data_IF_371305904156
#
_entry.id   IF_371305904156
#
_cell.length_a   1.000
_cell.length_b   1.000
_cell.length_c   1.000
_cell.angle_alpha   90.00
_cell.angle_beta   90.00
_cell.angle_gamma   90.00
#
_symmetry.space_group_name_H-M   'P 1'
#
loop_
_entity.id
_entity.type
_entity.pdbx_description
1 polymer ?
#
# COMPACT_ATOMS: atom_id res chain seq x y z
N UNK A 1 -12.91 -2.84 -0.18
CA UNK A 1 -11.79 -1.58 -0.02
C UNK A 1 -10.57 -1.70 -0.92
N UNK A 2 -9.59 -0.45 -1.04
CA UNK A 2 -8.65 -0.64 -2.17
C UNK A 2 -7.57 -0.37 -1.49
N UNK A 3 -6.11 -0.42 -1.33
CA UNK A 3 -4.49 -0.05 -0.83
C UNK A 3 -4.21 0.96 -1.95
N UNK A 4 -3.93 1.87 -1.92
CA UNK A 4 -3.57 2.67 -2.50
C UNK A 4 -1.81 3.03 -2.28
N UNK A 5 -0.82 2.51 -2.93
CA UNK A 5 0.52 3.08 -2.50
C UNK A 5 1.41 4.13 -3.26
N UNK A 6 2.05 4.67 -2.40
CA UNK A 6 2.66 6.24 -3.04
C UNK A 6 3.75 5.92 -3.05
N UNK A 7 4.79 5.96 -3.50
CA UNK A 7 6.15 5.57 -3.71
C UNK A 7 6.91 6.59 -4.63
N UNK A 8 8.01 6.20 -4.88
CA UNK A 8 9.19 7.04 -6.08
C UNK A 8 10.09 5.89 -6.66
N UNK A 9 10.83 5.77 -7.64
CA UNK A 9 11.24 5.28 -8.38
C UNK A 9 12.92 5.30 -7.78
N UNK A 10 13.64 6.43 -6.78
CA UNK A 10 14.63 6.24 -6.32
C UNK A 10 14.52 5.91 -4.63
N UNK A 11 13.25 5.60 -4.24
CA UNK A 11 12.65 4.89 -2.95
C UNK A 11 13.41 3.71 -2.50
N UNK A 12 14.09 3.19 -1.66
CA UNK A 12 15.17 2.20 -2.02
C UNK A 12 13.98 1.49 -0.63
N UNK A 13 13.19 1.83 0.19
CA UNK A 13 12.20 1.36 0.99
C UNK A 13 10.92 0.84 0.02
N UNK A 14 10.80 1.47 -0.84
CA UNK A 14 10.08 0.93 -2.56
C UNK A 14 9.90 -0.11 -2.80
N UNK A 15 11.54 -0.22 -3.40
CA UNK A 15 11.91 -1.66 -3.84
C UNK A 15 12.00 -3.04 -3.48
N UNK A 16 12.13 -2.34 -1.61
CA UNK A 16 11.97 -3.84 -1.19
C UNK A 16 10.57 -4.13 -0.60
N UNK A 17 9.58 -3.49 -0.27
CA UNK A 17 8.41 -3.31 -0.85
C UNK A 17 7.56 -3.97 -1.97
N UNK A 18 8.54 -4.10 -2.73
CA UNK A 18 7.82 -4.88 -4.57
C UNK A 18 7.71 -6.34 -3.80
N UNK A 19 8.52 -6.63 -3.53
CA UNK A 19 8.47 -8.18 -3.12
C UNK A 19 7.53 -8.86 -2.54
N UNK A 20 7.23 -7.92 -1.32
CA UNK A 20 6.68 -8.10 -0.45
C UNK A 20 5.14 -7.77 -0.64
N UNK A 21 4.38 -6.85 -1.54
CA UNK A 21 3.53 -6.54 -2.88
C UNK A 21 3.39 -8.00 -3.12
N UNK A 22 4.32 -8.09 -4.58
CA UNK A 22 4.10 -9.02 -5.33
C UNK A 22 3.32 -10.39 -4.48
N UNK A 23 4.43 -10.92 -3.63
CA UNK A 23 3.73 -11.43 -3.07
C UNK A 23 2.79 -12.06 -2.23
N UNK A 24 2.09 -10.85 -1.88
CA UNK A 24 1.22 -10.70 -1.14
C UNK A 24 -0.19 -10.58 -2.34
N UNK A 25 -0.40 -9.66 -3.58
CA UNK A 25 -1.22 -9.59 -4.74
C UNK A 25 -1.25 -11.35 -5.46
N UNK A 26 -0.18 -12.13 -4.67
CA UNK A 26 -0.20 -13.28 -5.33
C UNK A 26 -1.45 -14.23 -4.63
N UNK A 27 -1.11 -13.81 -3.13
CA UNK A 27 -1.70 -15.01 -2.34
C UNK A 27 -3.08 -14.36 -2.27
N UNK A 28 -3.66 -12.68 -2.27
CA UNK A 28 -5.05 -12.74 -2.21
C UNK A 28 -5.03 -11.85 -2.63
N UNK A 29 -6.40 -11.89 -3.39
CA UNK A 29 -7.36 -10.52 -3.78
C UNK A 29 -7.61 -9.49 -3.27
N UNK A 30 -6.71 -8.73 -4.12
CA UNK A 30 -6.67 -7.24 -3.23
C UNK A 30 -7.05 -6.07 -4.35
N UNK A 31 -7.60 -5.14 -4.43
CA UNK A 31 -8.09 -3.93 -5.33
C UNK A 31 -6.62 -3.01 -4.93
N UNK A 32 -5.94 -2.53 -5.76
CA UNK A 32 -4.09 -1.97 -5.65
C UNK A 32 -3.89 -1.40 -6.29
N UNK A 33 -3.25 -0.09 -6.12
CA UNK A 33 -3.17 1.20 -6.86
C UNK A 33 -2.03 1.54 -6.28
N UNK A 34 -1.00 1.90 -7.67
CA UNK A 34 -0.09 2.49 -7.41
C UNK A 34 0.47 3.75 -7.86
N UNK A 35 1.02 4.87 -7.28
CA UNK A 35 1.25 5.98 -8.06
C UNK A 35 2.68 6.77 -7.55
N UNK A 36 3.68 7.31 -8.26
CA UNK A 36 4.92 7.74 -8.04
C UNK A 36 4.52 8.77 -7.66
N UNK A 37 5.65 10.06 -7.01
CA UNK A 37 5.48 10.50 -6.27
C UNK A 37 6.21 11.78 -7.77
N UNK A 38 6.90 11.74 -8.55
CA UNK A 38 7.02 12.24 -9.51
C UNK A 38 6.58 11.97 -11.00
N UNK A 39 5.97 10.81 -11.50
CA UNK A 39 5.29 10.21 -12.67
C UNK A 39 4.14 10.68 -12.27
N UNK A 40 3.84 10.08 -11.40
CA UNK A 40 1.70 10.71 -10.96
C UNK A 40 1.99 11.72 -9.96
N UNK A 41 2.27 13.15 -10.00
CA UNK A 41 2.41 14.05 -9.13
C UNK A 41 0.87 14.45 -8.79
N UNK A 42 -0.32 14.86 -9.54
CA UNK A 42 -1.14 15.16 -9.42
C UNK A 42 -2.29 14.13 -8.17
N UNK A 43 -2.24 12.69 -9.12
CA UNK A 43 -2.70 11.97 -7.94
C UNK A 43 -1.72 11.10 -6.66
N UNK A 44 -0.67 11.82 -6.86
CA UNK A 44 -0.13 11.38 -5.72
C UNK A 44 -0.50 12.77 -4.52
N UNK A 45 -0.17 13.79 -5.20
CA UNK A 45 -0.71 14.51 -3.62
C UNK A 45 -1.47 15.06 -3.33
N UNK A 46 -2.65 14.08 -4.17
CA UNK A 46 -3.80 14.23 -3.42
C UNK A 46 -4.35 13.29 -2.61
N UNK A 47 -3.14 12.52 -2.17
CA UNK A 47 -3.35 11.77 -0.98
C UNK A 47 -2.78 12.20 0.25
N UNK A 48 -1.49 13.53 -0.09
CA UNK A 48 -1.19 14.13 1.02
C UNK A 48 0.14 12.56 1.99
N UNK A 49 1.00 12.25 1.18
CA UNK A 49 2.03 11.43 1.00
C UNK A 49 2.32 11.61 2.42
N UNK A 50 3.05 13.12 2.62
CA UNK A 50 4.13 13.12 3.89
C UNK A 50 5.66 12.73 3.31
N UNK A 51 6.59 12.67 4.72
CA UNK A 51 7.80 12.41 3.82
C UNK A 51 8.22 11.07 4.16
N UNK A 52 7.68 9.99 4.32
CA UNK A 52 8.32 8.80 4.77
C UNK A 52 7.86 7.57 4.04
N UNK A 53 8.40 7.47 2.62
CA UNK A 53 7.54 6.20 1.53
C UNK A 53 8.22 5.00 1.56
N UNK A 54 7.71 3.91 0.89
CA UNK A 54 6.18 3.77 0.59
C UNK A 54 5.56 4.47 1.60
N UNK A 55 4.01 4.97 1.21
CA UNK A 55 3.15 4.89 2.00
C UNK A 55 1.99 4.55 1.90
N UNK A 56 1.23 3.53 2.53
CA UNK A 56 -0.08 2.67 2.08
C UNK A 56 -1.23 3.42 2.72
N UNK A 57 -2.40 3.76 1.90
CA UNK A 57 -3.85 4.34 2.66
C UNK A 57 -4.75 3.22 1.97
N UNK A 58 -5.40 3.02 2.88
CA UNK A 58 -6.61 2.08 2.98
C UNK A 58 -7.62 3.01 2.76
N UNK A 59 -8.42 2.67 1.81
CA UNK A 59 -9.41 3.41 1.26
C UNK A 59 -11.42 2.69 1.25
N UNK A 60 -12.09 3.17 1.40
CA UNK A 60 -13.20 2.42 1.71
C UNK A 60 -14.22 3.31 0.74
N UNK A 61 -14.68 3.28 -0.42
CA UNK A 61 -14.98 4.07 -1.32
C UNK A 61 -14.32 5.08 -1.39
N UNK A 62 -14.53 6.46 -1.55
CA UNK A 62 -14.13 7.63 -1.02
C UNK A 62 -13.58 8.34 0.14
N UNK A 63 -13.22 7.34 1.18
CA UNK A 63 -12.51 7.81 2.87
C UNK A 63 -11.84 6.93 3.01
N UNK A 64 -10.82 7.57 3.42
CA UNK A 64 -9.68 7.28 4.18
C UNK A 64 -10.03 6.46 5.19
N UNK A 65 -9.40 5.12 5.43
CA UNK A 65 -9.58 4.31 6.37
C UNK A 65 -8.43 4.44 7.76
N UNK A 66 -7.33 4.06 7.22
CA UNK A 66 -5.87 4.25 8.05
C UNK A 66 -5.02 4.38 7.06
N UNK A 67 -3.60 4.65 7.35
CA UNK A 67 -2.52 4.53 6.69
C UNK A 67 -1.38 4.07 7.60
N UNK A 68 -0.57 3.77 6.63
CA UNK A 68 0.70 3.67 7.65
C UNK A 68 1.89 3.42 6.25
N UNK A 69 3.28 3.81 6.97
CA UNK A 69 4.47 4.03 6.17
C UNK A 69 5.55 3.49 6.28
N UNK A 70 6.55 3.27 5.70
CA UNK A 70 8.00 2.24 5.55
C UNK A 70 7.57 0.90 5.15
N UNK A 71 8.80 0.50 5.55
CA UNK A 71 9.13 -1.19 4.77
C UNK A 71 9.02 -2.02 6.13
N UNK A 72 8.02 -2.79 5.97
CA UNK A 72 7.28 -4.20 6.33
C UNK A 72 7.77 -5.31 5.94
N UNK A 73 7.75 -6.76 6.54
CA UNK A 73 7.80 -7.81 6.16
C UNK A 73 6.42 -8.48 5.19
N UNK A 74 6.63 -9.58 5.19
CA UNK A 74 5.25 -10.19 4.27
C UNK A 74 4.51 -10.35 5.37
N UNK A 75 4.66 -10.99 6.36
CA UNK A 75 3.44 -11.42 7.72
C UNK A 75 3.32 -10.11 8.14
N UNK A 76 3.90 -8.93 8.53
CA UNK A 76 3.66 -7.82 8.86
C UNK A 76 2.71 -7.38 8.02
N UNK A 77 3.04 -6.87 6.94
CA UNK A 77 2.44 -6.26 5.95
C UNK A 77 0.65 -6.81 5.76
N UNK A 78 0.62 -8.21 5.70
CA UNK A 78 -0.19 -9.51 5.72
C UNK A 78 -1.33 -8.97 6.84
N UNK A 79 -0.35 -8.66 7.90
CA UNK A 79 -1.50 -8.79 9.05
C UNK A 79 -1.80 -7.49 9.47
N UNK A 80 -1.49 -6.51 8.52
CA UNK A 80 -1.76 -4.84 8.50
C UNK A 80 -3.15 -4.87 8.56
N UNK A 81 -2.69 -5.27 6.95
CA UNK A 81 -4.24 -5.54 6.08
C UNK A 81 -5.01 -6.22 6.53
N UNK A 82 -4.90 -7.45 7.38
CA UNK A 82 -6.02 -8.44 7.58
C UNK A 82 -6.59 -7.41 9.02
N UNK A 83 -5.74 -6.49 9.90
CA UNK A 83 -6.16 -5.76 10.95
C UNK A 83 -7.43 -4.90 10.27
N UNK A 84 -7.02 -4.58 9.17
CA UNK A 84 -8.28 -3.13 8.55
C UNK A 84 -9.30 -3.56 7.76
N UNK A 85 -9.33 -5.18 7.48
CA UNK A 85 -10.15 -6.04 6.54
C UNK A 85 -10.13 -6.08 5.07
N UNK A 86 -8.90 -5.56 5.08
CA UNK A 86 -8.41 -5.79 3.46
C UNK A 86 -8.53 -7.25 3.28
N UNK A 87 -7.72 -7.93 3.96
CA UNK A 87 -7.89 -9.33 3.61
C UNK A 87 -8.52 -10.17 4.79
N UNK A 88 -9.34 -11.12 4.36
CA UNK A 88 -10.09 -11.99 5.32
C UNK A 88 -9.00 -13.48 5.68
N UNK A 89 -9.31 -14.03 6.61
CA UNK A 89 -8.34 -15.12 6.82
C UNK A 89 -9.05 -16.40 6.15
N UNK A 90 -10.06 -16.37 5.74
CA UNK A 90 -10.99 -17.18 4.69
C UNK A 90 -10.51 -17.34 3.66
N UNK A 91 -9.79 -16.21 3.25
CA UNK A 91 -9.59 -16.25 1.52
C UNK A 91 -8.56 -16.60 0.94
N UNK A 92 -8.18 -17.42 1.88
CA UNK A 92 -6.94 -18.02 1.19
C UNK A 92 -6.79 -19.57 1.24
#
# INVERSE_FOLDING_TARGET
MKVVKIGAIWCSGCLVMNSVISKTLKNYTIDFQEYDIDMDEAEAKSYQPGDVLPVFIVMDQDQEVTRFAGEYSYDEFVSKLKEVGVIHEEDH
#
